data_IF_341511771689
#
_entry.id   IF_341511771689
#
_cell.length_a   1.000
_cell.length_b   1.000
_cell.length_c   1.000
_cell.angle_alpha   90.00
_cell.angle_beta   90.00
_cell.angle_gamma   90.00
#
_symmetry.space_group_name_H-M   'P 1'
#
loop_
_entity.id
_entity.type
_entity.pdbx_description
1 polymer ?
#
# COMPACT_ATOMS: atom_id res chain seq x y z
N UNK A 1 11.15 2.26 -4.99
CA UNK A 1 10.50 3.16 -4.40
C UNK A 1 9.43 2.55 -3.36
N UNK A 2 9.54 3.04 -2.23
CA UNK A 2 8.68 1.97 -1.12
C UNK A 2 8.07 3.41 -0.76
N UNK A 3 6.18 2.82 -0.51
CA UNK A 3 5.30 3.47 -0.03
C UNK A 3 4.87 3.32 1.20
N UNK A 4 5.34 4.04 2.59
CA UNK A 4 4.21 3.19 3.57
C UNK A 4 3.38 4.06 3.82
N UNK A 5 2.22 3.48 4.28
CA UNK A 5 0.80 3.95 5.04
C UNK A 5 0.76 3.82 6.63
N UNK A 6 1.39 4.80 7.38
CA UNK A 6 0.80 5.11 8.41
C UNK A 6 -0.42 4.88 9.04
N UNK A 7 -1.01 4.28 10.21
CA UNK A 7 -1.72 4.23 11.18
C UNK A 7 -3.08 3.45 10.34
N UNK A 8 -3.24 2.59 9.68
CA UNK A 8 -3.63 1.64 8.40
C UNK A 8 -3.86 0.41 10.14
N UNK A 9 -5.33 0.11 10.29
CA UNK A 9 -5.64 -0.89 11.54
C UNK A 9 -6.54 -1.94 10.96
N UNK A 10 -6.74 -1.73 9.47
CA UNK A 10 -7.86 -2.98 9.01
C UNK A 10 -6.95 -3.15 7.70
N UNK A 11 -7.26 -4.50 7.07
CA UNK A 11 -6.99 -4.50 6.32
C UNK A 11 -8.29 -4.01 4.82
N UNK A 12 -8.97 -3.61 5.00
CA UNK A 12 -10.00 -2.83 4.17
C UNK A 12 -9.74 -1.30 3.76
N UNK A 13 -9.19 -0.07 4.99
CA UNK A 13 -8.11 0.47 4.76
C UNK A 13 -6.64 0.68 4.03
N UNK A 14 -6.14 -0.62 4.07
CA UNK A 14 -5.07 -0.87 3.10
C UNK A 14 -5.89 -0.68 1.90
N UNK A 15 -6.34 -1.61 1.42
CA UNK A 15 -6.99 -2.12 -0.16
C UNK A 15 -7.50 -0.72 -0.53
N UNK A 16 -8.30 -0.25 0.20
CA UNK A 16 -8.40 1.25 -0.03
C UNK A 16 -7.42 2.13 -0.65
N UNK A 17 -6.33 2.44 0.62
CA UNK A 17 -5.28 3.20 -0.17
C UNK A 17 -4.60 2.49 -0.48
N UNK A 18 -4.44 1.60 -1.36
CA UNK A 18 -3.46 0.78 -2.44
C UNK A 18 -4.01 1.18 -3.84
N UNK A 19 -5.71 1.12 -3.91
CA UNK A 19 -6.86 1.86 -4.64
C UNK A 19 -5.89 2.94 -5.07
N UNK A 20 -6.34 4.02 -3.95
CA UNK A 20 -6.35 5.18 -5.03
C UNK A 20 -4.62 5.79 -5.11
N UNK A 21 -3.65 5.18 -4.26
CA UNK A 21 -2.81 5.05 -5.26
C UNK A 21 -2.08 4.38 -6.45
N UNK A 22 -3.26 3.60 -7.27
CA UNK A 22 -3.09 2.68 -8.25
C UNK A 22 -3.72 3.73 -9.59
N UNK A 23 -4.94 4.14 -8.98
CA UNK A 23 -5.31 5.48 -9.34
C UNK A 23 -4.79 6.33 -10.15
N UNK A 24 -4.44 7.02 -8.70
CA UNK A 24 -3.44 8.16 -9.35
C UNK A 24 -2.27 7.81 -9.92
N UNK A 25 -1.55 6.47 -9.95
CA UNK A 25 -0.30 6.11 -10.67
C UNK A 25 -1.05 5.95 -12.20
N UNK A 26 -2.05 5.76 -12.62
CA UNK A 26 -2.57 5.39 -13.66
C UNK A 26 -2.82 6.82 -14.63
N UNK A 27 -3.68 7.46 -13.92
CA UNK A 27 -3.46 9.16 -14.26
C UNK A 27 -2.30 9.89 -14.41
N UNK A 28 -1.15 9.99 -13.32
CA UNK A 28 0.01 10.35 -13.49
C UNK A 28 1.10 9.89 -14.94
N UNK A 29 0.81 8.54 -15.43
CA UNK A 29 1.22 7.61 -16.21
C UNK A 29 0.31 8.45 -17.66
N UNK A 30 -1.26 8.60 -17.65
CA UNK A 30 -1.84 8.75 -18.71
C UNK A 30 -1.50 10.24 -18.74
N UNK A 31 -0.75 11.05 -17.95
CA UNK A 31 -0.29 12.61 -18.10
C UNK A 31 0.61 12.49 -18.39
N UNK A 32 1.02 11.36 -19.12
CA UNK A 32 2.67 11.19 -19.97
C UNK A 32 3.89 11.00 -18.39
N UNK A 33 3.93 11.13 -17.07
CA UNK A 33 4.70 11.48 -16.09
C UNK A 33 5.13 10.23 -16.14
N UNK A 34 6.56 9.67 -15.99
CA UNK A 34 6.58 8.67 -15.46
C UNK A 34 6.74 7.95 -13.97
N UNK A 35 6.18 7.26 -13.95
CA UNK A 35 5.88 6.43 -12.56
C UNK A 35 6.85 5.39 -12.63
N UNK A 36 7.43 4.72 -11.01
CA UNK A 36 8.22 3.95 -11.63
C UNK A 36 7.30 2.43 -11.35
N UNK A 37 7.60 1.44 -12.03
CA UNK A 37 6.26 -0.18 -12.02
C UNK A 37 6.49 -0.91 -10.50
N UNK A 38 7.66 -0.83 -9.97
CA UNK A 38 8.03 -1.51 -8.60
C UNK A 38 7.84 -0.41 -7.99
N UNK A 39 6.51 0.09 -7.50
CA UNK A 39 6.43 0.57 -5.94
C UNK A 39 5.93 -0.52 -5.33
N UNK A 40 6.71 -0.59 -4.21
CA UNK A 40 6.85 -1.86 -2.93
C UNK A 40 5.59 -0.66 -1.99
N UNK A 41 4.77 -1.33 -2.27
CA UNK A 41 3.86 -0.84 -1.23
C UNK A 41 3.60 -1.74 0.22
N UNK A 42 3.75 -0.64 1.25
CA UNK A 42 3.54 -1.74 2.66
C UNK A 42 3.02 -0.85 3.59
N UNK A 43 2.78 -1.22 5.04
CA UNK A 43 2.05 -0.58 5.91
C UNK A 43 2.54 -0.16 7.25
N UNK A 44 2.51 0.39 8.29
CA UNK A 44 3.12 0.65 9.46
C UNK A 44 2.36 -0.11 10.27
N UNK A 45 3.00 -0.74 10.67
CA UNK A 45 2.54 -1.99 12.17
C UNK A 45 2.25 -1.37 13.37
N UNK A 46 1.97 -0.57 14.03
CA UNK A 46 1.83 0.30 14.94
C UNK A 46 0.66 -0.01 16.13
N UNK A 47 -0.23 -0.68 15.64
CA UNK A 47 -1.31 -0.95 16.67
C UNK A 47 -1.26 -2.49 16.67
N UNK A 48 -1.24 -2.87 18.12
CA UNK A 48 -1.24 -4.80 18.41
C UNK A 48 -1.92 -5.44 17.50
N UNK A 49 -3.31 -4.91 17.35
CA UNK A 49 -4.21 -5.50 16.42
C UNK A 49 -3.51 -5.59 14.54
N UNK A 50 -3.07 -4.97 14.13
CA UNK A 50 -2.23 -5.03 13.07
C UNK A 50 -0.92 -6.04 12.90
N UNK A 51 -0.45 -6.57 14.13
CA UNK A 51 0.39 -7.32 14.06
C UNK A 51 -0.01 -9.11 13.97
N UNK A 52 -1.36 -8.92 14.16
CA UNK A 52 -2.02 -10.25 13.70
C UNK A 52 -2.25 -10.31 12.69
N UNK A 53 -2.19 -9.45 11.95
CA UNK A 53 -2.74 -9.41 10.44
C UNK A 53 -1.65 -9.19 9.37
N UNK A 54 -0.07 -8.81 9.88
CA UNK A 54 0.52 -8.86 9.12
C UNK A 54 1.33 -9.93 8.52
N UNK A 55 1.32 -11.08 9.88
CA UNK A 55 1.56 -12.05 9.70
C UNK A 55 0.66 -12.86 8.45
N UNK A 56 -0.59 -12.42 7.92
CA UNK A 56 -1.02 -12.91 6.52
C UNK A 56 -0.65 -12.22 5.41
N UNK A 57 0.11 -10.98 5.22
CA UNK A 57 0.47 -10.19 4.06
C UNK A 57 1.75 -10.68 4.15
N UNK A 58 2.85 -11.47 5.53
CA UNK A 58 4.14 -11.99 4.84
C UNK A 58 4.05 -12.87 4.31
N UNK A 59 3.04 -13.78 4.41
CA UNK A 59 2.79 -14.68 3.59
C UNK A 59 2.66 -15.07 2.74
N UNK A 60 2.38 -14.25 1.68
CA UNK A 60 2.45 -14.21 -0.23
C UNK A 60 3.54 -13.73 -0.34
N UNK A 61 4.48 -15.03 -0.79
CA UNK A 61 5.77 -15.43 -0.73
C UNK A 61 5.34 -15.91 -2.54
#
# INVERSE_FOLDING_TARGET
MKIMFPMIATLSEFREAKAILLEEKEALVAAGTDVSDSIEIGMMVEIPSTAVIADQFAKKK
#
